data_IF_654163421499
#
_entry.id   IF_654163421499
#
_cell.length_a   1.000
_cell.length_b   1.000
_cell.length_c   1.000
_cell.angle_alpha   90.00
_cell.angle_beta   90.00
_cell.angle_gamma   90.00
#
_symmetry.space_group_name_H-M   'P 1'
#
loop_
_entity.id
_entity.type
_entity.pdbx_description
1 polymer ?
#
# COMPACT_ATOMS: atom_id res chain seq x y z
N UNK A 1 -35.33 13.07 -10.42
CA UNK A 1 -35.25 12.76 -10.21
C UNK A 1 -33.79 13.31 -9.63
N UNK A 2 -33.74 13.06 -9.27
CA UNK A 2 -32.46 13.64 -8.23
C UNK A 2 -31.67 12.21 -8.40
N UNK A 3 -30.60 12.75 -8.31
CA UNK A 3 -29.54 11.89 -8.49
C UNK A 3 -29.45 12.23 -6.97
N UNK A 4 -28.71 10.68 -6.30
CA UNK A 4 -28.23 10.88 -5.07
C UNK A 4 -26.99 11.87 -4.85
N UNK A 5 -27.01 13.03 -4.22
CA UNK A 5 -25.72 13.20 -4.08
C UNK A 5 -24.41 13.30 -3.67
N UNK A 6 -24.82 12.02 -2.81
CA UNK A 6 -24.04 11.50 -1.82
C UNK A 6 -23.19 10.47 -2.89
N UNK A 7 -23.76 9.63 -3.64
CA UNK A 7 -23.57 8.41 -4.94
C UNK A 7 -21.48 9.59 -5.35
N UNK A 8 -22.84 10.35 -5.72
CA UNK A 8 -21.70 11.67 -7.05
C UNK A 8 -20.88 12.09 -6.28
N UNK A 9 -21.23 12.63 -5.05
CA UNK A 9 -20.23 13.58 -4.56
C UNK A 9 -18.99 12.33 -4.09
N UNK A 10 -18.72 11.23 -3.99
CA UNK A 10 -17.72 10.81 -3.41
C UNK A 10 -16.93 10.32 -4.31
N UNK A 11 -15.53 10.71 -4.38
CA UNK A 11 -14.29 10.56 -5.86
C UNK A 11 -14.24 9.26 -5.44
N UNK A 12 -13.84 8.38 -6.90
CA UNK A 12 -12.86 7.24 -7.36
C UNK A 12 -11.76 7.21 -7.68
N UNK A 13 -10.99 7.04 -7.43
CA UNK A 13 -11.16 5.99 -6.39
C UNK A 13 -10.62 6.91 -4.75
N UNK A 14 -11.00 6.44 -3.34
CA UNK A 14 -10.92 7.68 -2.66
C UNK A 14 -9.50 7.37 -2.12
N UNK A 15 -9.41 8.41 -1.36
CA UNK A 15 -7.74 8.55 -1.23
C UNK A 15 -7.06 7.33 -0.38
N UNK A 16 -5.94 7.57 -0.11
CA UNK A 16 -5.72 6.16 0.75
C UNK A 16 -5.55 6.45 2.22
N UNK A 17 -6.10 5.65 2.95
CA UNK A 17 -6.71 5.56 4.40
C UNK A 17 -5.08 4.40 5.07
N UNK A 18 -5.36 4.48 6.05
CA UNK A 18 -4.45 4.04 7.02
C UNK A 18 -4.68 2.44 7.27
N UNK A 19 -6.06 2.48 7.54
CA UNK A 19 -6.45 1.28 7.75
C UNK A 19 -6.54 0.20 6.28
N UNK A 20 -6.62 0.90 5.27
CA UNK A 20 -6.50 -0.49 4.15
C UNK A 20 -5.17 -0.63 3.69
N UNK A 21 -4.06 0.55 3.93
CA UNK A 21 -2.58 0.28 3.84
C UNK A 21 -2.50 -0.70 4.62
N UNK A 22 -2.75 -0.70 6.28
CA UNK A 22 -2.44 -1.59 6.93
C UNK A 22 -2.53 -3.40 6.58
N UNK A 23 -3.89 -3.07 6.29
CA UNK A 23 -4.34 -4.65 5.60
C UNK A 23 -3.42 -4.79 4.35
N UNK A 24 -3.20 -3.86 3.13
CA UNK A 24 -2.47 -4.21 2.28
C UNK A 24 -1.32 -4.78 2.83
N UNK A 25 -0.53 -4.37 3.23
CA UNK A 25 0.77 -4.47 4.02
C UNK A 25 0.74 -5.86 4.90
N UNK A 26 -0.04 -5.83 5.41
CA UNK A 26 -0.19 -7.49 6.13
C UNK A 26 -0.34 -8.53 5.68
N UNK A 27 -1.09 -8.50 4.47
CA UNK A 27 -1.43 -9.56 3.37
C UNK A 27 0.04 -9.82 2.68
N UNK A 28 0.57 -9.05 2.14
CA UNK A 28 1.83 -9.01 1.71
C UNK A 28 2.82 -9.94 1.94
N UNK A 29 3.04 -9.20 3.52
CA UNK A 29 3.59 -10.05 4.50
C UNK A 29 5.06 -10.44 4.00
N UNK A 30 5.77 -9.04 3.49
CA UNK A 30 6.94 -9.08 2.73
C UNK A 30 8.19 -9.94 3.36
N UNK A 31 8.51 -9.83 4.71
CA UNK A 31 9.33 -10.95 5.41
C UNK A 31 8.74 -12.32 5.98
N UNK A 32 7.62 -12.53 5.82
CA UNK A 32 6.95 -13.69 6.04
C UNK A 32 6.55 -13.80 7.40
N UNK A 33 6.57 -12.89 8.51
CA UNK A 33 6.67 -12.66 9.69
C UNK A 33 5.23 -12.96 10.66
N UNK A 34 4.26 -12.51 9.85
CA UNK A 34 2.97 -13.45 10.05
C UNK A 34 2.77 -14.85 9.88
N UNK A 35 3.27 -14.96 8.53
CA UNK A 35 3.23 -16.46 8.01
C UNK A 35 3.69 -17.49 9.40
N UNK A 36 4.71 -17.03 9.71
CA UNK A 36 5.76 -17.31 10.71
C UNK A 36 5.00 -17.95 11.83
N UNK A 37 3.67 -17.25 12.17
CA UNK A 37 3.12 -16.79 13.60
C UNK A 37 3.24 -15.80 14.45
N UNK A 38 3.83 -14.34 13.83
CA UNK A 38 3.34 -13.20 14.27
C UNK A 38 2.29 -12.09 14.36
N UNK A 39 2.03 -11.77 14.91
CA UNK A 39 0.64 -10.82 15.34
C UNK A 39 0.29 -10.37 13.84
N UNK A 40 -0.80 -10.40 13.82
CA UNK A 40 -1.11 -9.31 12.22
C UNK A 40 -0.94 -7.60 12.12
N UNK A 41 -0.79 -7.58 13.10
CA UNK A 41 -0.26 -5.62 13.24
C UNK A 41 1.20 -5.88 13.36
N UNK A 42 1.96 -7.06 13.04
CA UNK A 42 3.80 -6.71 12.75
C UNK A 42 3.89 -5.84 11.72
N UNK A 43 3.57 -5.11 10.69
CA UNK A 43 4.02 -4.44 9.70
C UNK A 43 3.40 -2.90 10.21
N UNK A 44 2.95 -2.60 11.62
CA UNK A 44 2.58 -1.76 11.67
C UNK A 44 2.29 -0.45 11.56
N UNK A 45 4.38 -0.68 11.73
CA UNK A 45 5.26 0.59 12.16
C UNK A 45 5.30 1.00 10.40
N UNK A 46 5.52 0.25 9.34
CA UNK A 46 5.76 0.58 7.87
C UNK A 46 5.19 1.32 7.25
N UNK A 47 3.32 0.43 7.80
CA UNK A 47 2.43 0.65 6.77
C UNK A 47 1.78 2.53 7.34
N UNK A 48 2.30 2.91 8.41
CA UNK A 48 2.28 4.11 9.34
C UNK A 48 3.02 4.85 8.47
N UNK A 49 4.53 4.46 8.27
CA UNK A 49 5.52 5.33 7.52
C UNK A 49 5.06 5.46 6.32
N UNK A 50 4.45 4.14 5.30
CA UNK A 50 4.28 4.85 3.92
C UNK A 50 2.52 5.44 3.92
N UNK A 51 1.78 5.54 4.89
CA UNK A 51 0.86 6.37 4.89
C UNK A 51 0.79 7.93 5.25
N UNK A 52 2.03 7.98 6.11
CA UNK A 52 2.66 9.46 5.86
C UNK A 52 3.17 10.16 4.81
N UNK A 53 3.53 9.24 4.30
CA UNK A 53 4.05 9.70 2.83
C UNK A 53 3.72 9.86 1.65
N UNK A 54 2.22 8.52 1.18
CA UNK A 54 1.64 9.00 0.12
C UNK A 54 0.00 9.50 0.55
N UNK A 55 -0.25 9.78 1.79
CA UNK A 55 -1.62 10.01 2.29
C UNK A 55 -2.23 11.33 1.26
N UNK A 56 -1.25 12.73 0.94
CA UNK A 56 -1.12 13.50 0.06
C UNK A 56 -1.30 13.47 -1.98
N UNK A 57 -0.89 12.19 -1.95
CA UNK A 57 -0.54 11.74 -3.47
C UNK A 57 -1.95 11.98 -4.35
N UNK A 58 -2.10 12.26 -5.31
CA UNK A 58 -2.82 12.17 -6.18
C UNK A 58 -3.02 10.89 -6.81
N UNK A 59 -4.14 10.67 -7.04
CA UNK A 59 -4.79 9.16 -7.81
C UNK A 59 -3.41 9.02 -8.51
N UNK A 60 -3.28 9.61 -9.96
CA UNK A 60 -2.06 9.75 -10.57
C UNK A 60 -0.80 9.46 -10.14
N UNK A 61 -0.40 9.66 -8.87
CA UNK A 61 1.13 9.55 -8.36
C UNK A 61 1.36 8.08 -8.10
N UNK A 62 0.08 7.34 -7.19
CA UNK A 62 -0.09 6.23 -6.62
C UNK A 62 0.15 5.30 -8.26
N UNK A 63 0.89 5.10 -8.17
CA UNK A 63 1.39 4.08 -9.20
C UNK A 63 2.69 3.71 -8.97
N UNK A 64 3.02 1.75 -9.26
CA UNK A 64 4.14 1.90 -9.12
C UNK A 64 5.61 1.70 -8.90
N UNK A 65 5.68 2.65 -9.84
CA UNK A 65 6.92 2.92 -10.43
C UNK A 65 7.62 4.04 -9.44
N UNK A 66 6.60 4.86 -8.72
CA UNK A 66 6.67 5.96 -7.20
C UNK A 66 6.68 5.37 -6.13
N UNK A 67 5.67 3.92 -6.09
CA UNK A 67 5.51 3.40 -4.27
C UNK A 67 6.86 2.62 -4.34
N UNK A 68 7.37 2.06 -5.32
CA UNK A 68 8.68 1.20 -4.65
C UNK A 68 9.82 1.77 -3.89
N UNK A 69 10.09 2.84 -4.52
CA UNK A 69 11.52 3.57 -4.07
C UNK A 69 11.21 4.17 -2.76
N UNK A 70 9.58 4.45 -2.44
CA UNK A 70 9.35 4.23 -1.10
C UNK A 70 9.07 3.71 -0.23
N UNK A 71 8.99 2.24 -1.04
CA UNK A 71 8.81 0.76 -0.05
C UNK A 71 10.12 0.39 0.40
N UNK A 72 10.97 0.42 -0.50
CA UNK A 72 12.01 0.15 -0.63
C UNK A 72 13.24 1.07 0.48
N UNK A 73 13.07 2.22 0.71
CA UNK A 73 13.75 3.24 1.39
C UNK A 73 12.80 2.98 3.10
N UNK A 74 11.50 2.04 3.26
CA UNK A 74 10.99 2.25 4.79
C UNK A 74 11.34 0.90 4.71
N UNK A 75 11.71 -0.49 4.23
CA UNK A 75 11.65 -1.06 4.39
C UNK A 75 13.30 -1.19 5.09
N UNK A 76 14.47 -0.66 4.24
CA UNK A 76 15.95 -0.86 4.41
C UNK A 76 16.14 0.25 5.56
N UNK A 77 15.38 0.99 5.89
CA UNK A 77 15.22 1.59 7.24
C UNK A 77 14.56 0.89 8.36
N UNK A 78 14.12 0.80 8.19
CA UNK A 78 13.15 -0.12 9.34
C UNK A 78 13.79 -1.42 9.95
N UNK A 79 14.06 -2.05 8.93
CA UNK A 79 14.77 -3.91 9.43
C UNK A 79 16.08 -3.14 9.03
N UNK A 80 17.15 -2.26 8.74
CA UNK A 80 18.22 -2.12 8.95
C UNK A 80 19.04 -2.95 7.73
N UNK A 81 18.52 -3.03 6.41
CA UNK A 81 18.83 -3.74 5.16
C UNK A 81 19.97 -3.56 4.85
N UNK A 82 21.01 -4.13 4.44
CA UNK A 82 21.88 -4.35 3.55
C UNK A 82 21.62 -4.02 1.98
N UNK A 83 22.07 -3.37 1.50
CA UNK A 83 21.87 -3.63 -0.35
C UNK A 83 21.57 -5.02 -1.03
N UNK A 84 22.12 -6.11 -0.62
CA UNK A 84 21.50 -7.40 -1.24
C UNK A 84 20.62 -7.98 -0.24
N UNK A 85 20.40 -7.90 0.64
CA UNK A 85 18.86 -8.56 1.66
C UNK A 85 17.95 -7.19 1.19
N UNK A 86 17.92 -5.92 0.98
CA UNK A 86 16.86 -5.14 0.52
C UNK A 86 16.29 -5.72 -0.91
N UNK A 87 17.84 -5.91 -2.20
CA UNK A 87 17.48 -6.68 -3.10
C UNK A 87 16.01 -8.05 -3.35
N UNK A 88 16.62 -9.12 -2.08
CA UNK A 88 15.66 -9.64 -1.77
C UNK A 88 14.07 -9.85 -1.90
N UNK A 89 14.32 -8.22 -1.12
CA UNK A 89 12.77 -8.48 -0.92
C UNK A 89 11.90 -7.72 -2.11
N UNK A 90 12.60 -6.94 -2.51
CA UNK A 90 12.28 -6.25 -4.13
C UNK A 90 11.11 -6.79 -4.51
N UNK A 91 11.11 -8.26 -4.98
CA UNK A 91 9.94 -8.54 -5.76
C UNK A 91 8.65 -8.33 -4.78
N UNK A 92 8.39 -8.64 -4.07
CA UNK A 92 7.58 -8.50 -2.66
C UNK A 92 6.88 -7.35 -2.57
N UNK A 93 8.24 -6.27 -2.75
CA UNK A 93 8.20 -4.73 -2.42
C UNK A 93 7.25 -4.29 -3.64
N UNK A 94 7.54 -4.62 -5.43
CA UNK A 94 7.14 -4.36 -6.10
C UNK A 94 5.68 -5.10 -6.23
N UNK A 95 5.11 -6.37 -6.09
CA UNK A 95 3.93 -6.57 -5.97
C UNK A 95 3.30 -5.91 -4.99
N UNK A 96 3.50 -5.22 -3.62
CA UNK A 96 2.97 -4.64 -3.37
C UNK A 96 2.71 -3.80 -3.49
N UNK A 97 3.92 -2.37 -4.43
CA UNK A 97 3.64 -1.53 -4.98
C UNK A 97 2.60 -1.29 -6.01
N UNK A 98 2.41 -2.85 -6.87
CA UNK A 98 1.30 -3.08 -7.77
C UNK A 98 -0.31 -3.09 -6.94
N UNK A 99 -0.01 -3.33 -6.09
CA UNK A 99 -0.98 -3.68 -5.30
C UNK A 99 -1.99 -2.59 -4.38
N UNK A 100 -1.38 -1.51 -4.31
CA UNK A 100 -1.96 0.13 -4.25
C UNK A 100 -1.94 0.43 -5.26
N UNK A 101 -1.20 0.42 -6.46
CA UNK A 101 -1.78 1.08 -7.37
C UNK A 101 -3.47 0.38 -7.73
N UNK A 102 -3.16 -0.21 -7.76
CA UNK A 102 -4.32 -1.22 -8.03
C UNK A 102 -5.40 -0.70 -7.16
N UNK A 103 -5.44 -0.58 -6.15
CA UNK A 103 -6.34 -0.22 -5.02
C UNK A 103 -6.54 1.40 -4.90
N UNK A 104 -5.95 1.68 -4.55
CA UNK A 104 -5.88 3.48 -4.83
C UNK A 104 -5.57 4.25 -5.80
N UNK A 105 -4.43 3.82 -7.06
CA UNK A 105 -4.18 4.38 -7.90
C UNK A 105 -4.64 4.33 -9.52
N UNK A 106 -4.72 4.43 -10.33
CA UNK A 106 -5.25 4.82 -11.88
C UNK A 106 -5.88 3.91 -12.36
N UNK A 107 -5.61 2.81 -11.37
CA UNK A 107 -6.33 1.51 -12.37
C UNK A 107 -7.24 0.80 -11.25
N UNK A 108 -6.68 1.48 -10.19
CA UNK A 108 -8.44 1.10 -9.24
C UNK A 108 -9.84 1.29 -9.41
N UNK A 109 -10.58 0.34 -9.72
CA UNK A 109 -11.90 -0.63 -9.73
C UNK A 109 -12.40 -0.73 -8.54
N UNK A 110 -13.59 -0.79 -8.28
CA UNK A 110 -14.41 -1.79 -7.13
C UNK A 110 -14.12 -2.94 -7.33
N UNK A 111 -14.53 -4.19 -8.47
CA UNK A 111 -14.25 -5.33 -7.67
C UNK A 111 -12.67 -5.55 -7.73
N UNK A 112 -11.59 -4.30 -7.77
CA UNK A 112 -10.30 -4.65 -7.39
C UNK A 112 -10.49 -4.75 -5.28
N UNK A 113 -11.32 -4.53 -4.88
CA UNK A 113 -11.43 -3.94 -3.39
C UNK A 113 -12.47 -5.42 -3.09
N UNK A 114 -12.88 -5.98 -3.72
CA UNK A 114 -14.09 -7.17 -3.33
C UNK A 114 -15.53 -6.20 -2.81
N UNK A 115 -15.87 -5.76 -4.05
CA UNK A 115 -17.19 -4.74 -3.16
C UNK A 115 -17.90 -4.92 -4.56
#
# INVERSE_FOLDING_TARGET
MQMNPEITSKPWPPPPDLDSIQELVATADVDGFIADGGPADEYETEAEALFEQIHAFTTAELIAARLLPILESIWRDSFQLAPDALAERRPKLLALSSQIERFFGPAAQPQVRGA
#
